data_IF_330219058458
#
_entry.id   IF_330219058458
#
_cell.length_a   1.000
_cell.length_b   1.000
_cell.length_c   1.000
_cell.angle_alpha   90.00
_cell.angle_beta   90.00
_cell.angle_gamma   90.00
#
_symmetry.space_group_name_H-M   'P 1'
#
loop_
_entity.id
_entity.type
_entity.pdbx_description
1 polymer ?
#
# COMPACT_ATOMS: atom_id res chain seq x y z
N UNK A 1 -6.30 17.08 11.82
CA UNK A 1 -6.64 15.85 11.80
C UNK A 1 -6.54 15.31 13.08
N UNK A 2 -7.75 14.52 13.60
CA UNK A 2 -7.35 13.63 14.57
C UNK A 2 -6.39 12.67 14.87
N UNK A 3 -5.57 12.47 16.11
CA UNK A 3 -4.85 11.17 16.12
C UNK A 3 -5.39 10.08 15.33
N UNK A 4 -6.59 9.69 16.58
CA UNK A 4 -7.63 8.18 15.69
C UNK A 4 -7.59 8.20 14.52
N UNK A 5 -7.96 9.51 13.24
CA UNK A 5 -7.86 9.57 11.80
C UNK A 5 -6.92 9.16 11.45
N UNK A 6 -5.66 9.94 11.76
CA UNK A 6 -4.16 9.25 11.72
C UNK A 6 -3.98 8.29 11.32
N UNK A 7 -3.87 7.11 12.43
CA UNK A 7 -3.54 6.27 13.15
C UNK A 7 -4.37 5.36 11.68
N UNK A 8 -5.87 5.21 11.61
CA UNK A 8 -6.74 4.93 10.58
C UNK A 8 -6.49 4.41 9.54
N UNK A 9 -5.99 6.13 8.84
CA UNK A 9 -5.36 6.19 7.55
C UNK A 9 -3.97 5.34 7.39
N UNK A 10 -2.96 5.13 8.46
CA UNK A 10 -1.63 4.80 8.33
C UNK A 10 -1.97 3.06 8.15
N UNK A 11 -2.91 2.75 8.70
CA UNK A 11 -3.59 1.25 9.03
C UNK A 11 -3.76 0.98 7.70
N UNK A 12 -4.65 1.56 6.96
CA UNK A 12 -5.29 1.72 5.86
C UNK A 12 -4.16 1.61 4.76
N UNK A 13 -3.27 2.44 4.47
CA UNK A 13 -2.24 2.52 3.63
C UNK A 13 -1.79 1.13 3.96
N UNK A 14 -1.03 0.69 4.84
CA UNK A 14 -0.53 -0.29 5.42
C UNK A 14 -0.90 -1.56 4.91
N UNK A 15 -2.24 -1.76 4.87
CA UNK A 15 -3.44 -2.82 4.93
C UNK A 15 -2.77 -3.29 3.13
N UNK A 16 -3.28 -1.97 2.83
CA UNK A 16 -2.92 -2.21 0.88
C UNK A 16 -1.19 -2.10 0.60
N UNK A 17 -0.78 -1.93 0.96
CA UNK A 17 0.79 -1.79 0.83
C UNK A 17 1.06 -4.07 1.21
N UNK A 18 0.75 -4.18 2.25
CA UNK A 18 0.90 -5.50 2.49
C UNK A 18 0.06 -6.38 1.61
N UNK A 19 -1.11 -5.91 0.87
CA UNK A 19 -2.06 -7.00 -0.16
C UNK A 19 -0.96 -6.57 -1.51
N UNK A 20 -0.74 -5.85 -1.42
CA UNK A 20 -0.33 -5.46 -3.00
C UNK A 20 1.27 -6.18 -3.49
N UNK A 21 1.84 -5.96 -2.49
CA UNK A 21 3.34 -6.66 -2.09
C UNK A 21 3.12 -8.04 -1.96
N UNK A 22 2.06 -9.06 -1.60
CA UNK A 22 1.79 -10.31 -1.32
C UNK A 22 1.51 -10.38 -2.77
N UNK A 23 0.61 -10.28 -3.13
CA UNK A 23 -0.12 -9.87 -5.06
C UNK A 23 1.11 -9.91 -6.03
N UNK A 24 2.00 -9.18 -5.61
CA UNK A 24 3.46 -9.05 -6.42
C UNK A 24 4.37 -10.31 -6.35
N UNK A 25 4.20 -10.65 -5.10
CA UNK A 25 4.90 -11.83 -4.72
C UNK A 25 5.00 -13.28 -5.21
N UNK A 26 3.58 -13.68 -5.30
CA UNK A 26 2.73 -14.29 -6.04
C UNK A 26 3.33 -14.91 -7.25
N UNK A 27 3.09 -13.23 -8.18
CA UNK A 27 3.00 -12.99 -9.45
C UNK A 27 4.98 -13.22 -9.71
N UNK A 28 6.02 -13.05 -9.02
CA UNK A 28 6.97 -12.75 -9.30
C UNK A 28 7.62 -13.68 -7.92
N UNK A 29 7.64 -15.17 -8.63
CA UNK A 29 8.12 -16.09 -7.46
C UNK A 29 9.64 -16.22 -7.24
N UNK A 30 10.17 -15.91 -8.28
CA UNK A 30 11.57 -15.74 -8.34
C UNK A 30 12.22 -14.09 -7.93
N UNK A 31 12.69 -13.93 -6.51
CA UNK A 31 13.01 -12.73 -6.66
C UNK A 31 14.17 -11.95 -5.57
N UNK A 32 15.24 -11.55 -6.40
CA UNK A 32 16.44 -11.25 -5.86
C UNK A 32 16.15 -10.07 -5.20
N UNK A 33 17.28 -9.78 -4.21
CA UNK A 33 17.23 -9.08 -3.08
C UNK A 33 16.69 -7.24 -3.07
N UNK A 34 16.83 -7.16 -4.98
CA UNK A 34 16.78 -5.54 -5.10
C UNK A 34 15.30 -5.67 -6.04
N UNK A 35 15.20 -6.82 -6.66
CA UNK A 35 13.60 -6.65 -6.90
C UNK A 35 12.35 -6.80 -5.51
N UNK A 36 13.09 -7.58 -4.16
CA UNK A 36 11.95 -7.36 -2.85
C UNK A 36 11.89 -5.78 -2.89
N UNK A 37 12.95 -5.06 -3.00
CA UNK A 37 13.30 -3.59 -2.63
C UNK A 37 11.94 -2.48 -3.69
N UNK A 38 11.90 -3.21 -4.90
CA UNK A 38 11.57 -2.33 -5.89
C UNK A 38 9.77 -2.92 -6.00
N UNK A 39 9.66 -4.15 -6.19
CA UNK A 39 8.12 -4.70 -5.30
C UNK A 39 7.72 -3.75 -4.33
N UNK A 40 8.00 -3.49 -2.99
CA UNK A 40 8.00 -3.23 -1.98
C UNK A 40 7.80 -1.20 -1.81
N UNK A 41 8.94 -0.71 -2.43
CA UNK A 41 8.41 0.70 -3.05
C UNK A 41 7.46 0.46 -3.72
N UNK A 42 7.14 0.22 -4.95
CA UNK A 42 6.13 0.37 -6.09
C UNK A 42 4.83 0.07 -5.24
N UNK A 43 4.67 -1.08 -4.48
CA UNK A 43 3.28 -1.27 -3.73
C UNK A 43 3.24 -0.06 -2.52
N UNK A 44 4.16 0.65 -2.07
CA UNK A 44 3.73 2.09 -1.01
C UNK A 44 3.70 2.57 -1.67
N UNK A 45 3.89 3.12 -2.56
CA UNK A 45 3.23 4.33 -3.84
C UNK A 45 2.20 4.06 -4.11
N UNK A 46 1.64 2.65 -4.77
CA UNK A 46 0.62 2.05 -5.17
C UNK A 46 -0.77 2.04 -3.83
N UNK A 47 -0.13 1.80 -2.68
CA UNK A 47 -0.84 1.63 -1.54
C UNK A 47 -1.59 3.17 -1.00
N UNK A 48 -0.71 4.28 -0.87
CA UNK A 48 -0.52 5.94 -0.84
C UNK A 48 -1.91 5.98 -1.68
N UNK A 49 -1.47 5.97 -2.96
CA UNK A 49 -2.58 6.18 -4.04
C UNK A 49 -3.89 5.75 -4.19
N UNK A 50 -4.09 4.26 -2.97
CA UNK A 50 -5.48 3.54 -3.48
C UNK A 50 -5.96 4.21 -2.18
N UNK A 51 -5.27 4.80 -1.26
CA UNK A 51 -5.95 5.47 0.33
C UNK A 51 -6.34 6.77 -0.23
N UNK A 52 -5.76 7.25 -0.81
CA UNK A 52 -6.36 9.19 -1.21
C UNK A 52 -7.41 8.62 -1.80
N UNK A 53 -7.14 7.65 -2.98
CA UNK A 53 -8.68 7.73 -4.31
C UNK A 53 -9.87 7.13 -3.27
N UNK A 54 -9.55 5.85 -2.31
CA UNK A 54 -10.79 5.64 -1.78
C UNK A 54 -11.59 6.99 -0.50
N UNK A 55 -10.37 7.52 -0.67
CA UNK A 55 -10.56 8.89 0.85
C UNK A 55 -11.84 10.20 -0.09
N UNK A 56 -10.87 10.43 -1.16
CA UNK A 56 -11.74 11.16 -2.48
C UNK A 56 -13.33 10.81 -2.61
N UNK A 57 -13.39 9.23 -2.78
CA UNK A 57 -14.56 9.06 -3.28
C UNK A 57 -15.87 8.76 -1.94
N UNK A 58 -14.97 8.61 -0.32
CA UNK A 58 -16.18 8.88 0.06
C UNK A 58 -15.78 10.10 1.19
N UNK A 59 -15.45 10.94 0.51
CA UNK A 59 -15.14 12.44 0.96
C UNK A 59 -16.94 13.41 0.26
N UNK A 60 -17.41 12.23 -0.69
CA UNK A 60 -18.01 13.44 -1.45
C UNK A 60 -19.54 12.56 -0.96
#
# INVERSE_FOLDING_TARGET
MNPRTTLLTLAEALAWWIALAALWLVLISTVDTLERVVGASAAAVAAVAATAARRVVTAR
#
